data_IF_618672792914
#
_entry.id   IF_618672792914
#
_cell.length_a   1.000
_cell.length_b   1.000
_cell.length_c   1.000
_cell.angle_alpha   90.00
_cell.angle_beta   90.00
_cell.angle_gamma   90.00
#
_symmetry.space_group_name_H-M   'P 1'
#
loop_
_entity.id
_entity.type
_entity.pdbx_description
1 polymer ?
#
# COMPACT_ATOMS: atom_id res chain seq x y z
N UNK A 1 18.36 -22.13 -10.08
CA UNK A 1 19.54 -21.61 -9.57
C UNK A 1 19.35 -20.21 -10.55
N UNK A 2 20.06 -19.46 -9.67
CA UNK A 2 19.65 -17.64 -10.65
C UNK A 2 21.37 -17.79 -11.36
N UNK A 3 20.68 -18.11 -12.85
CA UNK A 3 21.74 -17.63 -13.27
C UNK A 3 21.78 -15.88 -13.85
N UNK A 4 23.21 -15.70 -12.67
CA UNK A 4 23.67 -14.19 -12.92
C UNK A 4 24.27 -14.01 -14.63
N UNK A 5 24.03 -12.97 -15.22
CA UNK A 5 24.37 -12.95 -16.34
C UNK A 5 25.80 -12.49 -16.34
N UNK A 6 27.06 -13.14 -16.77
CA UNK A 6 28.57 -13.25 -16.70
C UNK A 6 28.70 -11.77 -17.04
N UNK A 7 28.05 -11.12 -18.10
CA UNK A 7 28.59 -9.74 -18.97
C UNK A 7 27.97 -8.91 -18.24
N UNK A 8 26.97 -9.00 -17.40
CA UNK A 8 26.97 -8.23 -15.67
C UNK A 8 27.68 -7.83 -14.78
N UNK A 9 28.26 -9.10 -14.62
CA UNK A 9 29.35 -9.21 -13.61
C UNK A 9 30.64 -8.10 -13.68
N UNK A 10 30.68 -8.41 -15.08
CA UNK A 10 31.95 -7.67 -15.73
C UNK A 10 31.71 -6.22 -15.83
N UNK A 11 30.75 -5.88 -16.10
CA UNK A 11 30.07 -4.18 -15.76
C UNK A 11 30.05 -4.01 -13.90
N UNK A 12 29.67 -4.83 -13.46
CA UNK A 12 29.52 -4.18 -12.01
C UNK A 12 31.32 -4.40 -11.51
N UNK A 13 31.92 -5.23 -11.39
CA UNK A 13 33.49 -5.23 -11.28
C UNK A 13 33.63 -3.58 -12.14
N UNK A 14 33.81 -3.35 -13.59
CA UNK A 14 34.47 -2.64 -13.48
C UNK A 14 34.08 -1.32 -13.17
N UNK A 15 32.33 -1.01 -12.77
CA UNK A 15 31.65 0.23 -12.11
C UNK A 15 32.76 0.44 -10.91
N UNK A 16 33.19 -1.07 -10.03
CA UNK A 16 33.56 -0.86 -8.99
C UNK A 16 35.15 -0.76 -8.64
N UNK A 17 35.94 -0.92 -9.88
CA UNK A 17 37.08 -0.67 -10.25
C UNK A 17 37.23 0.93 -10.23
N UNK A 18 36.85 1.77 -11.03
CA UNK A 18 36.22 3.04 -11.32
C UNK A 18 36.01 3.92 -9.58
N UNK A 19 35.23 3.14 -9.26
CA UNK A 19 34.89 4.16 -7.95
C UNK A 19 35.96 3.55 -6.70
N UNK A 20 36.89 4.16 -6.38
CA UNK A 20 38.17 3.86 -5.14
C UNK A 20 37.79 4.95 -3.83
N UNK A 21 36.67 5.16 -3.76
CA UNK A 21 36.61 6.46 -2.49
C UNK A 21 34.57 6.09 -2.05
N UNK A 22 34.63 6.03 -0.93
CA UNK A 22 32.89 6.14 -0.93
C UNK A 22 32.46 7.81 -1.64
N UNK A 23 33.24 9.21 -1.49
CA UNK A 23 32.36 10.44 -2.19
C UNK A 23 32.56 9.67 -3.69
N UNK A 24 33.35 9.14 -4.28
CA UNK A 24 33.06 9.17 -5.71
C UNK A 24 31.75 7.97 -5.67
N UNK A 25 31.48 7.22 -5.00
CA UNK A 25 29.89 6.14 -4.87
C UNK A 25 29.22 7.37 -4.91
N UNK A 26 29.22 8.34 -3.89
CA UNK A 26 27.84 9.09 -3.40
C UNK A 26 27.63 10.20 -4.79
N UNK A 27 28.45 10.27 -6.06
CA UNK A 27 28.18 10.65 -6.82
C UNK A 27 27.19 10.28 -8.05
N UNK A 28 27.54 8.87 -7.91
CA UNK A 28 26.85 7.88 -9.05
C UNK A 28 24.65 8.55 -8.88
N UNK A 29 24.41 8.91 -10.15
CA UNK A 29 23.50 9.23 -10.30
C UNK A 29 22.25 8.11 -9.90
N UNK A 30 22.50 6.51 -10.28
CA UNK A 30 21.26 5.45 -10.43
C UNK A 30 21.61 4.78 -9.05
N UNK A 31 21.02 4.76 -8.38
CA UNK A 31 20.85 4.53 -6.91
C UNK A 31 21.01 2.49 -6.47
N UNK A 32 20.63 2.25 -7.96
CA UNK A 32 20.93 0.75 -7.74
C UNK A 32 22.64 0.47 -8.34
N UNK A 33 23.52 1.24 -9.10
CA UNK A 33 24.38 1.19 -9.28
C UNK A 33 25.07 2.25 -8.48
N UNK A 34 25.08 2.64 -7.81
CA UNK A 34 25.95 2.99 -6.23
C UNK A 34 25.39 2.19 -5.17
N UNK A 35 24.70 1.43 -4.87
CA UNK A 35 24.30 0.41 -3.74
C UNK A 35 24.98 -0.57 -4.16
N UNK A 36 25.45 -0.82 -5.48
CA UNK A 36 26.12 -2.08 -5.99
C UNK A 36 27.41 -1.77 -5.84
N UNK A 37 27.77 -0.90 -6.25
CA UNK A 37 29.25 -0.70 -6.20
C UNK A 37 29.56 -0.32 -5.18
N UNK A 38 28.88 0.80 -4.03
CA UNK A 38 29.24 0.45 -2.71
C UNK A 38 29.40 -0.71 -1.62
N UNK A 39 28.78 -1.95 -1.91
CA UNK A 39 29.00 -3.42 -2.02
C UNK A 39 30.38 -3.85 -2.09
N UNK A 40 30.43 -3.72 -2.81
CA UNK A 40 31.88 -4.21 -3.59
C UNK A 40 33.46 -3.54 -2.94
N UNK A 41 33.36 -2.12 -2.86
CA UNK A 41 34.12 -0.96 -1.82
C UNK A 41 34.05 -1.21 -0.50
N UNK A 42 32.68 -2.10 0.22
CA UNK A 42 32.90 -2.46 1.47
C UNK A 42 33.65 -3.63 1.84
N UNK A 43 33.40 -4.44 1.00
CA UNK A 43 33.72 -6.08 0.76
C UNK A 43 35.78 -6.03 0.80
N UNK A 44 35.84 -4.95 -0.26
CA UNK A 44 37.34 -4.65 -0.74
C UNK A 44 38.17 -4.30 0.39
N UNK A 45 37.83 -3.04 0.63
CA UNK A 45 38.39 -2.34 2.07
C UNK A 45 38.51 -2.74 3.34
N UNK A 46 36.77 -3.51 4.02
CA UNK A 46 37.44 -4.12 5.12
C UNK A 46 37.78 -5.34 5.08
N UNK A 47 38.12 -6.01 3.68
CA UNK A 47 38.69 -7.51 3.12
C UNK A 47 37.69 -8.77 4.10
N UNK A 48 36.66 -8.55 3.79
CA UNK A 48 35.30 -8.89 4.03
C UNK A 48 35.16 -10.57 2.94
N UNK A 49 35.26 -11.83 3.18
CA UNK A 49 34.90 -12.76 2.06
C UNK A 49 33.77 -12.51 1.55
N UNK A 50 34.19 -12.61 0.16
CA UNK A 50 32.79 -12.77 -0.65
C UNK A 50 31.88 -13.99 -0.93
N UNK A 51 32.09 -14.62 -0.44
CA UNK A 51 31.91 -16.05 -0.29
C UNK A 51 30.98 -16.43 1.13
N UNK A 52 31.20 -15.99 2.29
CA UNK A 52 30.60 -15.80 3.54
C UNK A 52 30.47 -14.29 3.98
N UNK A 53 29.73 -13.80 3.89
CA UNK A 53 29.24 -12.00 4.32
C UNK A 53 28.80 -12.17 5.48
N UNK A 54 29.44 -11.24 6.81
CA UNK A 54 28.75 -11.51 7.88
C UNK A 54 27.92 -10.28 7.94
N UNK A 55 26.47 -10.50 7.65
CA UNK A 55 25.29 -9.68 7.42
C UNK A 55 25.06 -8.62 8.37
N UNK A 56 25.17 -8.83 9.86
CA UNK A 56 25.23 -7.81 10.55
C UNK A 56 26.50 -6.44 10.48
N UNK A 57 27.61 -7.24 10.22
CA UNK A 57 29.06 -6.26 10.04
C UNK A 57 28.68 -5.44 8.87
N UNK A 58 28.05 -6.03 7.67
CA UNK A 58 28.45 -5.37 6.08
C UNK A 58 27.05 -4.14 6.04
N UNK A 59 25.99 -4.76 6.91
CA UNK A 59 24.31 -3.61 6.88
C UNK A 59 24.77 -2.76 7.42
N UNK A 60 25.64 -2.75 9.03
CA UNK A 60 26.06 -1.54 9.59
C UNK A 60 27.09 -0.37 8.82
N UNK A 61 28.04 -1.13 8.40
CA UNK A 61 29.03 -0.55 7.22
C UNK A 61 28.12 0.58 6.34
N UNK A 62 27.60 -0.08 5.57
CA UNK A 62 26.54 0.01 4.40
C UNK A 62 25.58 0.92 4.70
N UNK A 63 25.02 1.12 5.95
CA UNK A 63 24.17 2.66 6.30
C UNK A 63 24.99 3.48 6.70
N UNK A 64 26.28 3.67 7.17
CA UNK A 64 26.98 4.76 7.23
C UNK A 64 27.05 5.58 6.16
N UNK A 65 27.39 4.49 5.11
CA UNK A 65 27.96 5.55 3.23
C UNK A 65 26.24 5.77 2.71
N UNK A 66 24.74 4.46 3.00
CA UNK A 66 23.99 4.73 2.28
C UNK A 66 23.51 5.89 2.55
N UNK A 67 23.13 5.91 4.08
CA UNK A 67 22.38 7.31 4.27
C UNK A 67 22.85 8.37 4.76
N UNK A 68 22.98 9.45 3.41
CA UNK A 68 22.61 10.33 3.87
C UNK A 68 21.98 11.47 4.91
N UNK A 69 22.56 11.58 5.91
CA UNK A 69 21.99 12.39 7.41
C UNK A 69 20.76 13.34 6.95
N UNK A 70 20.59 13.77 5.71
CA UNK A 70 18.91 14.27 4.90
C UNK A 70 18.17 13.26 4.58
N UNK A 71 17.99 12.45 4.30
CA UNK A 71 16.95 11.24 3.68
C UNK A 71 16.41 10.62 4.66
N UNK A 72 16.94 10.42 6.11
CA UNK A 72 15.75 10.04 7.34
C UNK A 72 15.14 11.34 7.42
N UNK A 73 13.42 10.76 7.24
CA UNK A 73 12.62 12.11 7.58
C UNK A 73 12.44 11.04 9.19
N UNK A 74 13.22 11.88 10.23
CA UNK A 74 13.19 11.85 11.41
C UNK A 74 11.97 12.10 12.41
N UNK A 75 11.08 12.86 11.73
CA UNK A 75 9.43 13.14 12.36
C UNK A 75 8.66 11.92 11.43
N UNK A 76 8.77 11.61 10.47
CA UNK A 76 7.52 10.49 9.41
C UNK A 76 8.07 9.02 9.76
N UNK A 77 9.48 9.04 10.36
CA UNK A 77 9.65 7.60 11.15
C UNK A 77 9.01 7.65 12.74
N UNK A 78 8.72 8.54 13.63
CA UNK A 78 8.46 8.65 14.70
C UNK A 78 6.51 8.42 14.48
N UNK A 79 6.70 9.31 13.62
CA UNK A 79 4.76 9.20 13.20
C UNK A 79 4.63 7.48 12.91
N UNK A 80 5.58 6.77 11.83
CA UNK A 80 5.08 5.66 11.70
C UNK A 80 5.63 4.41 13.00
N UNK A 81 6.43 4.75 13.91
CA UNK A 81 5.89 4.04 15.21
C UNK A 81 4.77 4.19 16.09
N UNK A 82 4.48 5.56 16.15
CA UNK A 82 3.15 5.36 16.87
C UNK A 82 2.30 4.90 16.48
N UNK A 83 2.00 4.64 14.59
CA UNK A 83 0.93 3.90 14.52
C UNK A 83 0.82 2.66 14.43
N UNK A 84 2.32 2.14 14.56
CA UNK A 84 2.75 0.32 14.45
C UNK A 84 2.15 0.42 16.40
N UNK A 85 2.93 1.80 17.54
CA UNK A 85 2.27 1.50 18.62
C UNK A 85 0.62 1.59 19.07
N UNK A 86 0.14 2.30 18.05
CA UNK A 86 -1.01 2.45 18.30
C UNK A 86 -2.07 1.11 17.41
N UNK A 87 -1.62 0.37 16.87
CA UNK A 87 -2.21 -1.20 16.27
C UNK A 87 -1.74 -2.13 17.03
N UNK A 88 -0.32 -2.16 17.64
CA UNK A 88 -0.38 -3.07 18.35
C UNK A 88 -1.38 -2.72 19.72
N UNK A 89 -1.46 -1.90 20.12
CA UNK A 89 -1.98 -1.25 21.47
C UNK A 89 -3.65 -1.91 21.62
N UNK A 90 -3.93 -1.52 20.38
CA UNK A 90 -6.01 -1.35 19.50
C UNK A 90 -5.63 -3.26 19.38
N UNK A 91 -4.60 -4.22 18.86
CA UNK A 91 -4.87 -5.29 19.09
C UNK A 91 -4.72 -6.10 20.23
N UNK A 92 -3.90 -5.71 21.20
CA UNK A 92 -3.80 -6.01 22.81
C UNK A 92 -5.35 -6.01 23.68
N UNK A 93 -5.71 -4.27 23.35
CA UNK A 93 -6.78 -4.47 23.99
C UNK A 93 -7.71 -5.28 23.63
N UNK A 94 -7.82 -5.22 22.24
CA UNK A 94 -9.11 -6.55 22.06
C UNK A 94 -9.26 -7.93 22.05
N UNK A 95 -7.93 -8.41 21.97
CA UNK A 95 -7.32 -9.38 22.96
C UNK A 95 -7.76 -9.50 24.31
N UNK A 96 -7.63 -8.53 24.96
CA UNK A 96 -8.29 -8.60 26.53
C UNK A 96 -9.67 -8.51 27.17
N UNK A 97 -10.36 -7.33 25.93
CA UNK A 97 -11.48 -7.26 26.00
C UNK A 97 -12.31 -8.81 25.50
N UNK A 98 -11.43 -9.80 24.52
CA UNK A 98 -12.06 -10.96 24.35
C UNK A 98 -11.70 -12.51 25.09
N UNK A 99 -11.02 -11.96 26.17
CA UNK A 99 -10.42 -12.52 27.51
C UNK A 99 -11.08 -12.35 28.30
N UNK A 100 -12.01 -11.03 28.72
CA UNK A 100 -12.51 -11.06 29.71
C UNK A 100 -14.06 -11.71 29.70
N UNK A 101 -14.44 -12.51 30.78
CA UNK A 101 -15.57 -13.17 30.82
C UNK A 101 -16.26 -13.03 30.87
N UNK A 102 -17.63 -13.06 29.74
CA UNK A 102 -18.88 -12.39 29.75
C UNK A 102 -19.46 -12.49 31.15
N UNK A 103 -20.36 -11.59 31.28
CA UNK A 103 -21.09 -11.32 32.28
C UNK A 103 -22.13 -12.51 32.24
N UNK A 104 -21.70 -13.79 32.48
CA UNK A 104 -23.40 -14.59 32.72
C UNK A 104 -23.89 -14.40 33.96
N UNK A 105 -24.98 -14.17 33.77
CA UNK A 105 -25.99 -14.57 35.21
C UNK A 105 -25.89 -15.55 35.57
N UNK A 106 -24.96 -15.35 37.16
CA UNK A 106 -24.31 -15.96 38.17
C UNK A 106 -26.07 -17.30 38.38
N UNK A 107 -25.47 -18.38 37.67
CA UNK A 107 -26.71 -19.64 37.92
C UNK A 107 -26.58 -19.95 39.58
N UNK A 108 -27.58 -20.22 40.07
CA UNK A 108 -27.60 -21.18 41.14
C UNK A 108 -26.61 -22.28 41.44
N UNK A 109 -25.67 -22.24 42.24
CA UNK A 109 -24.35 -23.44 42.43
C UNK A 109 -25.03 -24.55 41.78
N UNK A 110 -25.16 -25.17 40.63
CA UNK A 110 -24.74 -26.54 40.35
C UNK A 110 -23.29 -27.48 40.61
N UNK A 111 -22.73 -28.04 41.25
CA UNK A 111 -22.07 -28.52 41.31
C UNK A 111 -21.34 -29.28 40.16
N UNK A 112 -20.63 -28.70 39.36
CA UNK A 112 -20.46 -29.40 38.20
C UNK A 112 -18.60 -29.77 37.95
N UNK A 113 -18.93 -30.93 38.28
CA UNK A 113 -17.03 -31.31 38.31
C UNK A 113 -17.19 -31.82 36.86
N UNK A 114 -16.36 -30.69 36.56
CA UNK A 114 -15.12 -30.62 35.56
C UNK A 114 -13.95 -31.15 35.81
N UNK A 115 -13.78 -32.32 35.76
CA UNK A 115 -12.81 -33.24 35.48
C UNK A 115 -11.22 -32.01 35.51
N UNK A 116 -9.87 -32.23 36.72
CA UNK A 116 -8.84 -31.96 36.55
C UNK A 116 -7.94 -31.80 35.64
N UNK A 117 -8.88 -30.53 34.20
CA UNK A 117 -8.19 -30.32 33.20
C UNK A 117 -7.93 -29.15 33.46
N UNK A 118 -6.87 -28.41 33.57
CA UNK A 118 -6.09 -26.92 33.78
C UNK A 118 -6.67 -25.97 32.70
N UNK A 119 -7.32 -25.06 33.30
CA UNK A 119 -7.79 -23.22 32.77
C UNK A 119 -6.83 -23.46 31.78
N UNK A 120 -7.44 -22.99 30.52
CA UNK A 120 -5.91 -21.78 30.03
C UNK A 120 -5.00 -21.12 31.12
N UNK A 121 -5.29 -20.23 31.87
CA UNK A 121 -4.66 -19.09 32.89
C UNK A 121 -4.30 -20.25 33.73
N UNK A 122 -4.39 -21.12 34.09
CA UNK A 122 -3.46 -21.97 35.21
C UNK A 122 -2.02 -22.72 34.22
N UNK A 123 -2.82 -22.87 32.89
CA UNK A 123 -1.80 -23.47 31.99
C UNK A 123 -0.56 -22.46 32.12
N UNK A 124 -0.80 -21.35 31.79
CA UNK A 124 0.16 -19.78 31.77
C UNK A 124 1.27 -19.89 33.14
N UNK A 125 0.69 -19.97 34.10
CA UNK A 125 1.02 -20.02 35.36
C UNK A 125 2.32 -20.98 35.25
N UNK A 126 2.08 -22.31 35.07
CA UNK A 126 2.66 -23.42 35.15
C UNK A 126 3.89 -22.98 34.15
N UNK A 127 3.83 -22.43 32.77
CA UNK A 127 4.54 -22.30 32.13
C UNK A 127 5.78 -21.53 31.71
N UNK A 128 6.55 -21.20 31.85
CA UNK A 128 7.81 -20.06 31.54
C UNK A 128 7.88 -19.70 30.67
N UNK A 129 7.66 -19.97 29.06
CA UNK A 129 7.04 -19.66 27.62
C UNK A 129 5.62 -20.22 27.49
N UNK A 130 5.46 -18.76 26.91
CA UNK A 130 4.09 -18.69 26.70
C UNK A 130 3.83 -19.61 25.40
N UNK A 131 2.95 -20.77 25.07
CA UNK A 131 2.78 -21.85 24.36
C UNK A 131 2.34 -21.02 22.71
N UNK A 132 2.82 -20.17 22.20
CA UNK A 132 3.05 -19.11 21.29
C UNK A 132 3.82 -20.33 20.18
N UNK A 133 3.94 -20.77 19.31
CA UNK A 133 4.65 -21.26 18.09
C UNK A 133 5.45 -19.92 17.24
N UNK A 134 6.51 -19.66 17.92
CA UNK A 134 6.98 -18.67 16.79
C UNK A 134 6.96 -19.12 15.49
N UNK A 135 6.70 -18.03 14.40
CA UNK A 135 6.59 -17.98 13.14
C UNK A 135 7.88 -18.26 12.45
N UNK A 136 8.34 -19.11 12.40
CA UNK A 136 9.52 -19.49 11.73
C UNK A 136 10.32 -18.23 11.53
N UNK A 137 11.49 -17.78 12.39
CA UNK A 137 12.21 -16.80 12.02
C UNK A 137 13.14 -17.32 11.25
N UNK A 138 13.71 -16.81 10.27
CA UNK A 138 14.85 -17.07 9.44
C UNK A 138 16.13 -17.93 10.28
N UNK A 139 16.37 -19.40 10.27
CA UNK A 139 17.87 -19.53 11.29
C UNK A 139 18.87 -18.79 10.60
N UNK A 140 19.49 -17.48 10.95
CA UNK A 140 20.95 -16.93 10.38
C UNK A 140 22.02 -17.74 9.98
N UNK A 141 22.36 -19.40 9.73
CA UNK A 141 23.09 -19.95 9.81
C UNK A 141 23.53 -20.50 8.25
N UNK A 142 23.01 -19.37 7.59
CA UNK A 142 23.28 -20.00 6.05
C UNK A 142 24.06 -18.40 5.61
N UNK A 143 25.43 -18.94 4.90
CA UNK A 143 26.04 -18.11 4.78
C UNK A 143 25.90 -17.36 3.43
N UNK A 144 25.33 -16.12 3.45
CA UNK A 144 25.34 -15.05 1.76
C UNK A 144 26.26 -14.92 1.01
N UNK A 145 26.75 -15.20 -0.11
CA UNK A 145 27.56 -14.82 -0.49
C UNK A 145 27.11 -13.14 -1.57
N UNK A 146 27.94 -12.44 -2.09
CA UNK A 146 28.27 -11.13 -2.84
C UNK A 146 27.34 -11.32 -3.93
N UNK A 147 27.28 -12.21 -4.23
CA UNK A 147 26.60 -12.77 -5.53
C UNK A 147 25.10 -12.68 -5.19
N UNK A 148 24.81 -13.30 -4.23
CA UNK A 148 23.46 -13.66 -3.86
C UNK A 148 22.54 -12.35 -3.53
N UNK A 149 23.99 -11.18 -2.52
CA UNK A 149 23.16 -9.84 -2.21
C UNK A 149 22.94 -8.90 -3.54
N UNK A 150 23.99 -9.06 -4.39
CA UNK A 150 23.60 -7.98 -5.88
C UNK A 150 22.30 -8.35 -6.11
N UNK A 151 21.98 -10.30 -6.67
CA UNK A 151 20.92 -10.73 -6.95
C UNK A 151 19.79 -10.45 -6.31
N UNK A 152 19.67 -10.45 -4.85
CA UNK A 152 18.54 -9.74 -3.60
C UNK A 152 18.30 -8.68 -3.99
N UNK A 153 19.34 -7.46 -4.45
CA UNK A 153 19.17 -6.20 -5.13
C UNK A 153 18.55 -5.80 -6.13
N UNK A 154 18.32 -6.83 -7.11
CA UNK A 154 18.14 -6.78 -8.71
C UNK A 154 17.13 -7.04 -8.47
N UNK A 155 16.17 -8.28 -7.90
CA UNK A 155 15.06 -8.44 -7.17
C UNK A 155 14.31 -7.46 -6.54
N UNK A 156 14.66 -6.74 -5.48
CA UNK A 156 14.06 -5.65 -5.25
C UNK A 156 14.26 -4.86 -5.81
N UNK A 157 15.32 -4.43 -6.72
CA UNK A 157 14.92 -3.40 -8.27
C UNK A 157 13.47 -3.57 -8.66
N UNK A 158 13.28 -4.64 -8.84
CA UNK A 158 12.36 -5.75 -10.16
C UNK A 158 10.74 -5.18 -9.27
N UNK A 159 10.52 -5.47 -8.09
CA UNK A 159 9.55 -5.25 -7.18
C UNK A 159 8.94 -4.01 -7.54
N UNK A 160 9.86 -3.60 -7.06
CA UNK A 160 9.91 -1.63 -7.21
C UNK A 160 9.44 -0.60 -8.26
N UNK A 161 9.98 -1.43 -9.37
CA UNK A 161 9.46 -1.49 -10.70
C UNK A 161 8.32 -1.93 -11.08
N UNK A 162 7.66 -3.06 -10.29
CA UNK A 162 6.10 -3.43 -10.58
C UNK A 162 5.65 -2.59 -9.93
N UNK A 163 6.09 -2.05 -8.90
CA UNK A 163 4.96 -1.13 -7.79
C UNK A 163 4.44 -0.10 -8.87
N UNK A 164 6.10 0.55 -9.06
CA UNK A 164 5.52 1.84 -10.19
C UNK A 164 4.81 1.85 -11.01
N UNK A 165 4.75 0.73 -11.82
CA UNK A 165 4.38 0.46 -13.02
C UNK A 165 2.78 0.18 -12.69
N UNK A 166 2.25 -0.79 -11.43
CA UNK A 166 1.34 -0.73 -10.86
C UNK A 166 0.54 0.22 -10.41
N UNK A 167 1.70 2.08 -9.83
CA UNK A 167 0.74 2.69 -9.65
C UNK A 167 0.40 3.91 -10.75
N UNK A 168 1.72 3.94 -11.95
CA UNK A 168 0.89 4.30 -12.61
C UNK A 168 -0.29 3.83 -13.93
N UNK A 169 -0.11 2.98 -13.82
CA UNK A 169 -1.64 1.57 -14.02
C UNK A 169 -2.78 2.56 -13.26
N UNK A 170 -2.90 2.35 -12.04
CA UNK A 170 -4.20 2.70 -11.40
C UNK A 170 -4.42 4.57 -11.50
N UNK A 171 -3.36 5.22 -11.75
CA UNK A 171 -3.41 6.73 -11.62
C UNK A 171 -4.00 7.21 -13.26
N UNK A 172 -3.32 5.96 -14.28
CA UNK A 172 -4.31 6.53 -15.46
C UNK A 172 -5.65 6.21 -15.62
N UNK A 173 -6.15 4.83 -14.89
CA UNK A 173 -7.39 4.50 -14.83
C UNK A 173 -8.22 5.45 -13.92
N UNK A 174 -7.75 5.92 -12.90
CA UNK A 174 -8.64 6.93 -12.46
C UNK A 174 -8.84 8.29 -13.65
N UNK A 175 -7.41 8.32 -14.02
CA UNK A 175 -7.76 9.87 -14.93
C UNK A 175 -8.96 9.28 -16.06
N UNK A 176 -8.69 8.41 -16.69
CA UNK A 176 -9.65 7.84 -17.83
C UNK A 176 -11.00 8.01 -17.24
N UNK A 177 -11.29 7.30 -15.84
CA UNK A 177 -12.55 7.44 -15.36
C UNK A 177 -12.96 8.71 -15.22
N UNK A 178 -12.34 9.61 -14.57
CA UNK A 178 -12.79 10.92 -14.66
C UNK A 178 -13.33 11.84 -15.62
N UNK A 179 -12.20 11.68 -16.83
CA UNK A 179 -12.74 12.10 -18.33
C UNK A 179 -14.42 11.43 -18.32
N UNK A 180 -14.81 10.41 -18.23
CA UNK A 180 -15.61 9.67 -18.87
C UNK A 180 -17.13 10.16 -17.81
N UNK A 181 -16.67 10.24 -17.03
CA UNK A 181 -17.71 11.00 -15.79
C UNK A 181 -17.79 12.08 -15.90
N UNK A 182 -16.76 13.18 -16.52
CA UNK A 182 -17.00 14.71 -16.44
C UNK A 182 -17.49 14.50 -17.72
N UNK A 183 -17.74 13.96 -19.21
CA UNK A 183 -18.47 14.05 -20.39
C UNK A 183 -19.52 13.31 -19.68
N UNK A 184 -20.49 12.40 -19.22
CA UNK A 184 -21.46 12.38 -18.98
C UNK A 184 -22.08 13.31 -18.07
N UNK A 185 -21.27 14.07 -17.26
CA UNK A 185 -22.06 14.97 -16.34
C UNK A 185 -22.59 16.10 -17.07
N UNK A 186 -21.71 16.29 -18.28
CA UNK A 186 -21.64 17.68 -19.26
C UNK A 186 -22.88 17.24 -20.01
N UNK A 187 -23.03 16.38 -20.72
CA UNK A 187 -24.08 15.69 -21.25
C UNK A 187 -25.72 15.81 -20.64
N UNK A 188 -25.61 15.06 -19.24
CA UNK A 188 -26.63 15.36 -18.64
C UNK A 188 -26.56 16.54 -17.91
N UNK A 189 -26.07 17.62 -18.02
CA UNK A 189 -25.73 19.13 -17.43
C UNK A 189 -26.90 19.49 -18.54
N UNK A 190 -26.46 19.30 -19.86
CA UNK A 190 -26.34 19.46 -21.20
C UNK A 190 -28.42 19.25 -21.10
N UNK A 191 -28.66 18.09 -21.10
CA UNK A 191 -30.08 18.03 -20.67
C UNK A 191 -31.11 17.98 -19.66
N UNK A 192 -30.33 18.34 -18.73
CA UNK A 192 -31.07 18.86 -17.50
C UNK A 192 -31.35 20.57 -17.71
N UNK A 193 -30.55 21.28 -18.70
CA UNK A 193 -31.50 22.59 -18.83
C UNK A 193 -32.61 22.65 -19.50
N UNK A 194 -33.20 21.75 -20.43
CA UNK A 194 -33.56 21.28 -21.17
C UNK A 194 -35.39 20.95 -20.28
N UNK A 195 -35.28 20.59 -19.17
CA UNK A 195 -36.38 20.70 -17.82
C UNK A 195 -36.82 21.30 -17.37
N UNK A 196 -36.02 22.76 -17.28
CA UNK A 196 -36.70 23.87 -16.57
C UNK A 196 -37.87 23.87 -16.36
N UNK A 197 -38.96 23.79 -15.19
CA UNK A 197 -40.21 23.73 -15.11
C UNK A 197 -40.51 25.52 -14.96
N UNK A 198 -39.66 26.24 -15.00
CA UNK A 198 -39.81 28.05 -15.31
C UNK A 198 -39.99 28.48 -16.48
N UNK A 199 -39.60 27.77 -17.29
CA UNK A 199 -39.39 28.20 -19.09
C UNK A 199 -40.55 27.02 -19.24
N UNK A 200 -40.89 25.99 -19.12
CA UNK A 200 -42.49 25.59 -19.62
C UNK A 200 -43.63 25.97 -19.12
N UNK A 201 -43.54 27.01 -17.75
CA UNK A 201 -44.20 28.02 -17.34
C UNK A 201 -44.83 28.70 -18.19
N UNK A 202 -43.60 29.70 -18.56
CA UNK A 202 -43.75 30.69 -19.49
C UNK A 202 -43.72 30.71 -21.05
N UNK A 203 -43.57 29.39 -21.39
CA UNK A 203 -44.04 28.87 -22.77
C UNK A 203 -45.75 28.55 -22.44
N UNK A 204 -46.07 27.65 -21.68
CA UNK A 204 -47.79 27.91 -21.62
C UNK A 204 -48.31 29.42 -21.14
N UNK A 205 -48.18 30.10 -20.57
CA UNK A 205 -48.30 31.53 -20.75
C UNK A 205 -48.24 32.55 -21.37
N UNK A 206 -47.44 31.83 -22.31
CA UNK A 206 -47.21 32.91 -23.37
C UNK A 206 -48.68 32.19 -24.43
N UNK A 207 -49.01 30.77 -24.26
CA UNK A 207 -49.91 29.95 -25.40
C UNK A 207 -51.54 30.72 -24.59
N UNK A 208 -51.31 30.93 -22.90
CA UNK A 208 -52.56 30.92 -22.99
C UNK A 208 -52.71 32.78 -23.67
N UNK A 209 -52.05 33.48 -23.74
CA UNK A 209 -52.20 34.94 -24.00
C UNK A 209 -52.52 35.32 -25.56
N UNK A 210 -52.18 33.86 -26.17
CA UNK A 210 -52.20 34.18 -28.25
C UNK A 210 -53.82 33.98 -27.74
N UNK A 211 -54.67 33.21 -27.34
CA UNK A 211 -56.18 33.43 -27.41
C UNK A 211 -57.10 33.92 -26.61
N UNK A 212 -56.33 35.15 -26.15
CA UNK A 212 -57.56 36.06 -25.37
C UNK A 212 -58.68 36.52 -24.74
N UNK A 213 -59.09 35.13 -24.21
CA UNK A 213 -60.40 34.89 -23.61
C UNK A 213 -61.31 34.39 -24.05
N UNK A 214 -60.90 33.46 -25.16
CA UNK A 214 -61.51 32.53 -26.01
C UNK A 214 -61.59 30.97 -25.29
N UNK A 215 -62.46 30.21 -25.41
CA UNK A 215 -62.24 29.22 -24.41
C UNK A 215 -61.01 28.06 -25.20
N UNK A 216 -60.00 27.49 -24.25
CA UNK A 216 -59.00 26.75 -24.91
C UNK A 216 -59.14 25.24 -24.74
N UNK A 217 -59.02 24.28 -25.89
CA UNK A 217 -58.98 22.98 -25.34
C UNK A 217 -57.45 22.56 -24.92
N UNK A 218 -57.79 22.18 -23.66
CA UNK A 218 -56.61 21.50 -23.29
C UNK A 218 -55.82 20.63 -23.79
N UNK A 219 -56.09 20.38 -24.98
CA UNK A 219 -55.30 19.41 -25.69
C UNK A 219 -53.91 20.48 -26.23
N UNK A 220 -54.12 21.79 -26.88
CA UNK A 220 -53.78 22.58 -27.52
C UNK A 220 -52.65 23.26 -26.46
N UNK A 221 -52.58 23.53 -25.18
CA UNK A 221 -51.77 23.50 -24.61
C UNK A 221 -50.62 23.04 -24.09
N UNK A 222 -50.63 21.64 -23.60
CA UNK A 222 -49.86 20.74 -23.42
C UNK A 222 -49.30 20.25 -24.85
N UNK A 223 -48.11 20.03 -24.96
CA UNK A 223 -46.64 18.81 -26.11
C UNK A 223 -47.82 18.00 -25.63
N UNK A 224 -48.14 17.39 -26.54
CA UNK A 224 -48.49 15.53 -26.39
C UNK A 224 -47.11 15.02 -26.61
N UNK A 225 -47.41 13.51 -25.43
CA UNK A 225 -45.78 13.15 -25.55
C UNK A 225 -46.12 12.25 -26.55
N UNK A 226 -44.79 12.75 -27.27
CA UNK A 226 -44.12 11.77 -28.36
C UNK A 226 -44.55 10.18 -27.59
N UNK A 227 -45.63 9.62 -28.04
CA UNK A 227 -45.18 8.02 -27.98
C UNK A 227 -43.71 7.67 -28.13
N UNK A 228 -43.51 7.53 -27.24
CA UNK A 228 -42.17 6.33 -27.32
C UNK A 228 -42.21 5.45 -28.63
N UNK A 229 -41.85 5.12 -29.63
CA UNK A 229 -41.76 4.19 -30.01
C UNK A 229 -41.35 2.88 -29.57
N UNK A 230 -41.61 2.43 -28.40
CA UNK A 230 -41.07 0.90 -27.97
C UNK A 230 -41.45 0.14 -29.51
N UNK A 231 -40.00 -0.18 -29.98
CA UNK A 231 -39.75 -0.93 -30.87
C UNK A 231 -38.36 -1.55 -30.29
#
# INVERSE_FOLDING_TARGET
MVGIDVDKIDQYIGIADEASTAAEVSTIEDPFTRSVTLLFMLVKEHGLDPWSLDMKHLILEYQKYALKDDDLDLPLAGSVLGWAWDVLKMRASGAIDATEPIPEPQPEWIDFDFGWEPTYAERLDDSMEPPIEESVLFRGERRVTLMELVGALEDARNVENERKARIERRKELKAARKSVLSEVANRLSENLHLDDPTQYKEKVWQRINEFNGKPIPIGDLLDRPEKASVV
#
